data_IF_124158816778
#
_entry.id   IF_124158816778
#
_cell.length_a   1.000
_cell.length_b   1.000
_cell.length_c   1.000
_cell.angle_alpha   90.00
_cell.angle_beta   90.00
_cell.angle_gamma   90.00
#
_symmetry.space_group_name_H-M   'P 1'
#
loop_
_entity.id
_entity.type
_entity.pdbx_description
1 polymer ?
#
# COMPACT_ATOMS: atom_id res chain seq x y z
N UNK A 1 30.62 7.73 -16.40
CA UNK A 1 30.41 7.35 -14.89
C UNK A 1 28.39 6.94 -15.50
N UNK A 2 28.62 5.29 -15.63
CA UNK A 2 27.05 4.82 -16.03
C UNK A 2 26.61 5.00 -14.49
N UNK A 3 25.21 5.40 -14.71
CA UNK A 3 24.28 5.21 -13.73
C UNK A 3 24.01 3.82 -13.68
N UNK A 4 24.02 3.44 -12.48
CA UNK A 4 22.83 2.70 -12.22
C UNK A 4 22.14 3.12 -12.85
N UNK A 5 20.97 2.51 -13.76
CA UNK A 5 19.80 2.58 -14.66
C UNK A 5 18.93 1.70 -13.87
N UNK A 6 18.93 1.70 -12.76
CA UNK A 6 17.65 1.11 -11.92
C UNK A 6 16.43 1.53 -12.11
N UNK A 7 15.71 2.01 -13.77
CA UNK A 7 14.10 1.91 -13.65
C UNK A 7 13.95 0.54 -13.66
N UNK A 8 14.06 0.42 -12.33
CA UNK A 8 12.98 -1.29 -12.32
C UNK A 8 11.69 -1.45 -11.59
N UNK A 9 10.69 -2.07 -12.02
CA UNK A 9 9.68 -2.10 -11.49
C UNK A 9 9.94 -3.51 -10.39
N UNK A 10 9.89 -2.83 -9.10
CA UNK A 10 9.69 -3.77 -7.86
C UNK A 10 8.81 -4.82 -7.97
N UNK A 11 9.26 -5.99 -8.64
CA UNK A 11 8.30 -7.15 -8.89
C UNK A 11 7.71 -7.97 -8.06
N UNK A 12 6.60 -7.13 -7.79
CA UNK A 12 5.89 -7.75 -6.77
C UNK A 12 5.31 -8.99 -7.01
N UNK A 13 5.49 -10.19 -5.70
CA UNK A 13 5.03 -11.45 -5.84
C UNK A 13 3.77 -11.48 -5.91
N UNK A 14 2.67 -11.44 -6.84
CA UNK A 14 1.13 -11.21 -6.69
C UNK A 14 0.46 -12.69 -7.55
N UNK A 15 -0.61 -12.51 -6.61
CA UNK A 15 -1.67 -13.75 -7.52
C UNK A 15 -2.09 -13.35 -8.69
N UNK A 16 -2.82 -13.53 -9.24
CA UNK A 16 -3.66 -13.67 -10.93
C UNK A 16 -4.46 -12.51 -10.57
N UNK A 17 -5.36 -12.76 -9.56
CA UNK A 17 -6.63 -11.77 -9.24
C UNK A 17 -6.14 -10.51 -8.52
N UNK A 18 -4.65 -10.69 -7.71
CA UNK A 18 -4.08 -8.77 -7.50
C UNK A 18 -3.44 -8.29 -8.57
N UNK A 19 -2.47 -9.44 -9.38
CA UNK A 19 -2.17 -8.64 -10.82
C UNK A 19 -3.10 -7.39 -11.61
N UNK A 20 -4.24 -8.81 -12.08
CA UNK A 20 -5.40 -7.45 -12.40
C UNK A 20 -6.07 -6.83 -11.82
N UNK A 21 -6.01 -6.26 -10.29
CA UNK A 21 -6.74 -5.30 -9.54
C UNK A 21 -6.05 -3.97 -9.81
N UNK A 22 -6.87 -3.00 -10.52
CA UNK A 22 -7.08 -1.91 -10.61
C UNK A 22 -6.53 -0.95 -9.95
N UNK A 23 -7.12 -0.85 -8.24
CA UNK A 23 -7.12 -0.12 -7.31
C UNK A 23 -5.11 -0.54 -6.94
N UNK A 24 -5.10 -1.91 -6.91
CA UNK A 24 -3.73 -2.04 -6.22
C UNK A 24 -2.35 -1.28 -7.60
N UNK A 25 -3.09 -1.89 -8.75
CA UNK A 25 -2.14 -0.78 -9.81
C UNK A 25 -1.96 0.08 -9.47
N UNK A 26 -3.10 0.96 -9.40
CA UNK A 26 -3.08 2.55 -8.83
C UNK A 26 -2.21 3.20 -7.66
N UNK A 27 -2.13 2.51 -7.03
CA UNK A 27 -1.43 1.97 -5.61
C UNK A 27 -0.05 2.03 -5.46
N UNK A 28 0.43 1.42 -6.59
CA UNK A 28 1.72 0.92 -6.56
C UNK A 28 2.29 1.92 -8.29
N UNK A 29 1.61 2.29 -8.48
CA UNK A 29 1.82 3.75 -9.47
C UNK A 29 2.38 4.87 -8.98
N UNK A 30 1.44 5.39 -7.86
CA UNK A 30 1.56 6.56 -6.69
C UNK A 30 2.76 6.00 -6.24
N UNK A 31 3.09 4.80 -5.82
CA UNK A 31 4.77 4.62 -4.88
C UNK A 31 5.77 4.66 -5.92
N UNK A 32 5.52 4.11 -6.78
CA UNK A 32 6.93 4.21 -7.65
C UNK A 32 7.45 5.27 -8.39
N UNK A 33 6.07 6.26 -8.46
CA UNK A 33 6.17 7.10 -8.98
C UNK A 33 6.41 8.51 -7.97
N UNK A 34 6.07 8.28 -6.75
CA UNK A 34 6.11 8.97 -5.40
C UNK A 34 5.36 10.04 -6.04
N UNK A 35 4.41 10.24 -6.44
CA UNK A 35 2.94 10.86 -6.48
C UNK A 35 1.76 11.00 -6.26
N UNK A 36 1.41 11.25 -4.84
CA UNK A 36 0.66 11.39 -3.94
C UNK A 36 -0.66 12.69 -3.87
N UNK A 37 -0.74 13.28 -5.19
CA UNK A 37 -1.78 14.29 -5.50
C UNK A 37 -2.91 14.24 -4.82
N UNK A 38 -3.37 12.65 -5.19
CA UNK A 38 -4.60 12.36 -4.71
C UNK A 38 -4.48 11.70 -3.37
N UNK A 39 -3.59 11.56 -2.69
CA UNK A 39 -3.84 11.12 -1.41
C UNK A 39 -3.74 12.55 -0.41
N UNK A 40 -4.98 11.63 0.80
CA UNK A 40 -4.37 12.31 1.82
C UNK A 40 -4.07 11.75 3.16
N UNK A 41 -3.64 12.42 4.62
CA UNK A 41 -3.86 11.98 5.89
C UNK A 41 -5.25 11.30 6.29
N UNK A 42 -5.55 10.17 6.58
CA UNK A 42 -6.87 9.76 7.32
C UNK A 42 -7.08 10.88 8.30
N UNK A 43 -8.73 11.13 8.19
CA UNK A 43 -9.00 11.75 9.58
C UNK A 43 -9.07 11.17 10.96
N UNK A 44 -9.18 9.83 10.66
CA UNK A 44 -8.89 8.72 11.89
C UNK A 44 -9.01 7.23 11.60
N UNK A 45 -8.91 6.22 12.22
CA UNK A 45 -8.58 5.22 11.97
C UNK A 45 -9.89 4.40 11.56
N UNK A 46 -10.98 5.05 11.55
CA UNK A 46 -12.40 4.48 11.08
C UNK A 46 -12.44 4.61 9.48
N UNK A 47 -12.16 5.72 8.56
CA UNK A 47 -11.49 5.77 7.65
C UNK A 47 -10.53 4.85 7.00
N UNK A 48 -9.52 4.58 7.48
CA UNK A 48 -8.54 3.34 7.12
C UNK A 48 -9.01 2.15 6.95
N UNK A 49 -9.91 1.89 7.96
CA UNK A 49 -10.83 0.93 8.27
C UNK A 49 -12.05 0.82 7.26
N UNK A 50 -12.70 2.07 6.75
CA UNK A 50 -13.85 1.78 5.90
C UNK A 50 -13.43 1.53 4.36
N UNK A 51 -11.96 1.71 4.32
CA UNK A 51 -11.37 2.08 2.68
C UNK A 51 -10.32 0.50 2.65
N UNK A 52 -9.43 -0.26 3.62
CA UNK A 52 -9.52 -1.66 3.78
C UNK A 52 -10.49 -2.62 3.21
N UNK A 53 -11.65 -2.68 3.80
CA UNK A 53 -12.80 -3.12 3.96
C UNK A 53 -13.88 -3.13 2.70
N UNK A 54 -13.48 -1.90 1.81
CA UNK A 54 -13.97 -1.73 0.38
C UNK A 54 -13.45 -2.32 -0.09
N UNK A 55 -11.78 -3.06 0.00
CA UNK A 55 -11.19 -3.55 -0.97
C UNK A 55 -10.10 -2.55 -1.43
N UNK A 56 -9.70 -1.39 -0.99
CA UNK A 56 -9.16 -0.26 -1.57
C UNK A 56 -7.65 -0.97 -0.80
N UNK A 57 -6.61 0.20 -1.26
CA UNK A 57 -4.98 0.20 -0.79
C UNK A 57 -4.60 1.00 -0.03
N UNK A 58 -4.58 1.61 0.53
CA UNK A 58 -4.05 2.64 1.83
C UNK A 58 -2.58 2.29 1.30
N UNK A 59 -1.60 3.39 2.17
CA UNK A 59 -0.58 3.30 1.93
C UNK A 59 -0.17 3.37 3.31
N UNK A 60 0.78 2.59 4.43
CA UNK A 60 1.21 2.87 5.61
C UNK A 60 2.99 3.03 5.39
N UNK A 61 3.53 4.03 6.25
CA UNK A 61 4.85 4.14 6.79
C UNK A 61 6.09 3.14 5.42
N UNK A 62 6.20 4.02 5.33
CA UNK A 62 7.78 3.62 3.91
C UNK A 62 7.08 3.55 2.90
N UNK A 63 6.02 3.58 3.07
CA UNK A 63 4.45 3.79 1.42
C UNK A 63 4.37 2.23 1.32
N UNK A 64 4.34 1.01 1.72
CA UNK A 64 4.04 0.27 1.19
C UNK A 64 2.38 0.17 1.35
N UNK A 65 1.70 -0.90 0.19
CA UNK A 65 0.44 -0.69 0.05
C UNK A 65 -0.56 -2.04 1.12
N UNK A 66 -1.13 -1.78 1.74
CA UNK A 66 -1.71 -2.51 2.54
C UNK A 66 -3.07 -2.97 2.07
N UNK A 67 -3.49 -4.34 2.45
CA UNK A 67 -4.83 -4.30 2.22
C UNK A 67 -5.68 -5.17 3.39
N UNK A 68 -6.40 -5.58 3.58
CA UNK A 68 -7.23 -6.81 4.22
C UNK A 68 -7.91 -7.87 3.50
N UNK A 69 -7.52 -8.38 4.04
CA UNK A 69 -7.42 -10.49 3.65
C UNK A 69 -7.73 -11.22 4.42
N UNK A 70 -9.26 -11.68 4.35
CA UNK A 70 -9.54 -12.87 5.63
C UNK A 70 -9.23 -12.83 6.91
N UNK A 71 -9.78 -11.37 7.47
CA UNK A 71 -9.73 -11.43 8.62
C UNK A 71 -8.27 -10.65 8.64
N UNK A 72 -7.19 -10.25 8.37
CA UNK A 72 -5.70 -10.05 8.60
C UNK A 72 -5.67 -8.93 7.85
N UNK A 73 -4.79 -7.67 8.52
CA UNK A 73 -3.91 -6.58 7.64
C UNK A 73 -2.82 -6.90 7.25
N UNK A 74 -2.35 -6.76 5.59
CA UNK A 74 -1.22 -6.99 4.95
C UNK A 74 -0.29 -5.92 4.40
N UNK A 75 0.42 -6.01 4.51
CA UNK A 75 1.50 -5.07 3.51
C UNK A 75 2.06 -5.59 2.83
N UNK A 76 2.62 -4.97 1.32
CA UNK A 76 3.13 -5.27 0.47
C UNK A 76 4.53 -5.31 0.04
N UNK A 77 5.58 -6.25 0.28
CA UNK A 77 6.39 -6.30 0.22
C UNK A 77 7.15 -7.25 -1.54
N UNK A 78 8.07 -6.95 -1.48
CA UNK A 78 8.26 -7.34 -3.09
C UNK A 78 8.59 -8.92 -3.34
N UNK A 79 8.64 -9.31 -2.39
CA UNK A 79 7.98 -10.81 -1.88
C UNK A 79 6.82 -11.36 -1.43
N UNK A 80 5.49 -10.83 -1.81
CA UNK A 80 4.60 -10.73 -1.62
C UNK A 80 3.86 -10.16 -0.79
N UNK A 81 2.66 -10.66 -0.02
CA UNK A 81 1.80 -9.90 1.27
C UNK A 81 2.78 -10.73 2.43
N UNK A 82 2.73 -9.52 3.70
CA UNK A 82 3.36 -9.88 5.06
C UNK A 82 2.52 -9.17 5.80
N UNK A 83 2.24 -10.13 7.17
CA UNK A 83 1.12 -9.40 8.29
C UNK A 83 2.10 -8.50 9.11
N UNK A 84 0.79 -7.44 8.73
CA UNK A 84 1.05 -6.40 9.39
C UNK A 84 1.12 -6.24 11.04
N UNK A 85 2.25 -5.63 11.63
CA UNK A 85 2.05 -5.98 13.18
C UNK A 85 1.42 -4.63 13.59
N UNK A 86 0.49 -5.44 14.87
CA UNK A 86 -0.13 -4.26 15.59
C UNK A 86 0.61 -3.92 16.33
N UNK A 87 1.50 -2.96 15.71
CA UNK A 87 1.82 -1.31 16.59
C UNK A 87 1.67 -0.73 17.07
N UNK A 88 1.99 0.31 17.81
CA UNK A 88 1.74 2.44 18.01
C UNK A 88 1.63 2.54 16.78
N UNK A 89 2.09 2.42 16.34
CA UNK A 89 2.86 3.20 14.73
C UNK A 89 1.06 2.73 13.62
N UNK A 90 0.86 1.58 13.43
CA UNK A 90 -0.32 1.70 13.01
C UNK A 90 -1.83 2.23 13.37
N UNK A 91 -1.94 2.92 14.69
CA UNK A 91 -2.74 3.60 15.12
C UNK A 91 -2.21 5.48 14.80
N UNK A 92 -0.99 5.76 14.66
CA UNK A 92 -0.67 7.04 13.96
C UNK A 92 -0.83 7.44 12.66
N UNK A 93 -1.95 8.20 12.81
CA UNK A 93 -2.59 8.37 11.19
C UNK A 93 -1.65 9.12 9.89
N UNK A 94 -0.64 9.86 10.56
CA UNK A 94 0.11 10.32 10.01
C UNK A 94 1.36 9.01 9.61
N UNK A 95 1.22 8.24 9.70
CA UNK A 95 1.82 7.08 8.79
C UNK A 95 0.57 6.48 7.57
N UNK A 96 -0.23 7.08 7.71
CA UNK A 96 -1.24 6.63 6.83
C UNK A 96 -1.31 7.78 5.60
N UNK A 97 -2.05 7.28 4.39
CA UNK A 97 -2.00 7.69 3.32
C UNK A 97 -3.42 7.07 2.43
N UNK A 98 -4.25 7.57 1.96
CA UNK A 98 -5.76 7.62 1.80
C UNK A 98 -5.84 8.05 0.50
N UNK A 99 -6.86 7.43 -0.37
CA UNK A 99 -7.28 7.87 -1.81
C UNK A 99 -8.85 7.69 -1.51
#
# INVERSE_FOLDING_TARGET
>A
MDDPAVSYPSYYLLSKSMFANEMLHAALEAIHQINFEFYHQPKDYEEVFHLLHSGAFPLFKERYAVGYFGGRVMYLETNGWKSMPMTQDAFNMENWLVF
#
